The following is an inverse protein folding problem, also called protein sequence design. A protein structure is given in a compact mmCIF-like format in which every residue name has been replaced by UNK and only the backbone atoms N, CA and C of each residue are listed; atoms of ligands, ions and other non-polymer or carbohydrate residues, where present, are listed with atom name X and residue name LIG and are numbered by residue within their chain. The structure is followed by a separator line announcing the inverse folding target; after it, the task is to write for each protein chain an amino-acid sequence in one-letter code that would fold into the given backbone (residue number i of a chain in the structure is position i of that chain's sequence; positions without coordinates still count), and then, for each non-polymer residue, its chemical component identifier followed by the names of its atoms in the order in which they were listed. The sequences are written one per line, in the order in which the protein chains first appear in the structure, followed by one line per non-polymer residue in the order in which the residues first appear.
data_IF_689591742394
#
_entry.id   IF_689591742394
#
_cell.length_a   1.000
_cell.length_b   1.000
_cell.length_c   1.000
_cell.angle_alpha   90.00
_cell.angle_beta   90.00
_cell.angle_gamma   90.00
#
_symmetry.space_group_name_H-M   'P 1'
#
loop_
_entity.id
_entity.type
_entity.pdbx_description
1 polymer ?
#
# COMPACT_ATOMS: atom_id res chain seq x y z
N UNK A 1 27.76 10.51 7.68
CA UNK A 1 27.31 11.22 8.85
C UNK A 1 25.82 11.66 7.88
N UNK A 2 24.93 11.37 9.15
CA UNK A 2 23.36 11.38 9.06
C UNK A 2 22.66 10.63 8.38
N UNK A 3 21.45 9.66 8.59
CA UNK A 3 20.72 9.34 9.24
C UNK A 3 19.09 10.47 8.77
N UNK A 4 18.46 9.14 8.38
CA UNK A 4 17.38 10.07 7.71
C UNK A 4 15.71 8.58 8.04
N UNK A 5 15.89 7.54 8.79
CA UNK A 5 14.98 7.17 9.71
C UNK A 5 14.71 8.31 10.76
N UNK A 6 13.85 9.01 10.98
CA UNK A 6 13.70 9.89 12.09
C UNK A 6 13.50 9.44 13.25
N UNK A 7 14.22 9.70 14.42
CA UNK A 7 13.99 8.85 16.15
C UNK A 7 12.65 9.56 16.03
N UNK A 8 11.82 8.90 16.80
CA UNK A 8 10.42 9.01 16.98
C UNK A 8 10.44 10.65 17.47
N UNK A 9 9.42 11.29 17.38
CA UNK A 9 9.97 12.88 17.20
C UNK A 9 9.24 13.66 18.72
N UNK A 10 9.50 14.07 19.39
CA UNK A 10 9.30 14.63 20.43
C UNK A 10 8.11 15.82 19.93
N UNK A 11 7.41 16.41 21.21
CA UNK A 11 5.98 17.17 20.55
C UNK A 11 6.82 18.72 20.00
N UNK A 12 8.12 19.20 20.90
CA UNK A 12 8.91 20.02 20.59
C UNK A 12 9.29 20.06 19.17
N UNK A 13 10.04 18.48 18.38
CA UNK A 13 10.51 18.31 17.13
C UNK A 13 9.18 18.70 16.16
N UNK A 14 7.94 17.77 16.69
CA UNK A 14 6.67 18.15 16.09
C UNK A 14 6.32 19.62 15.58
N UNK A 15 6.22 20.25 16.40
CA UNK A 15 6.43 21.64 16.22
C UNK A 15 7.66 22.50 15.97
N UNK A 16 8.58 22.10 15.76
CA UNK A 16 8.99 23.07 14.70
C UNK A 16 9.16 22.73 13.62
N UNK A 17 9.06 21.46 13.22
CA UNK A 17 8.52 21.18 11.64
C UNK A 17 7.10 21.13 10.83
N UNK A 18 6.32 21.29 11.79
CA UNK A 18 5.26 21.56 11.22
C UNK A 18 5.11 23.57 11.61
N UNK A 19 5.66 24.39 12.06
CA UNK A 19 5.49 25.66 12.55
C UNK A 19 4.49 25.64 13.77
N UNK A 20 3.34 24.69 14.03
CA UNK A 20 2.78 24.79 15.31
C UNK A 20 3.16 24.84 16.27
N UNK A 21 2.73 25.61 17.25
CA UNK A 21 3.46 25.58 18.92
C UNK A 21 2.99 24.27 19.31
N UNK A 22 4.14 23.88 20.38
CA UNK A 22 3.53 22.80 21.08
C UNK A 22 2.14 22.80 21.68
N UNK A 23 2.18 23.81 22.46
CA UNK A 23 0.83 24.27 23.67
C UNK A 23 -0.76 23.86 22.53
N UNK A 24 -0.63 24.33 21.23
CA UNK A 24 -1.26 24.63 20.10
C UNK A 24 -1.51 23.08 20.09
N UNK A 25 -0.71 22.35 19.72
CA UNK A 25 -0.56 20.56 18.98
C UNK A 25 -1.55 19.64 20.45
N UNK A 26 -1.16 20.30 21.64
CA UNK A 26 -1.74 20.05 22.92
C UNK A 26 -2.87 20.03 23.14
N UNK A 27 -3.52 21.26 22.63
CA UNK A 27 -4.77 21.23 22.89
C UNK A 27 -5.49 21.07 21.55
N UNK A 28 -4.89 20.52 20.96
CA UNK A 28 -5.60 20.11 19.57
C UNK A 28 -5.76 18.39 19.49
N UNK A 29 -4.63 17.82 20.44
CA UNK A 29 -5.16 16.42 20.93
C UNK A 29 -6.11 16.60 21.88
N UNK A 30 -6.16 17.40 22.97
CA UNK A 30 -7.44 17.20 23.87
C UNK A 30 -8.55 17.62 23.11
N UNK A 31 -8.69 18.15 22.16
CA UNK A 31 -9.64 18.25 22.08
C UNK A 31 -10.85 17.66 20.62
N UNK A 32 -9.71 17.19 19.86
CA UNK A 32 -10.44 16.64 18.52
C UNK A 32 -9.47 15.41 18.42
N UNK A 33 -8.53 14.80 19.71
CA UNK A 33 -7.83 13.55 19.61
C UNK A 33 -6.58 13.47 17.86
N UNK A 34 -6.47 14.88 17.83
CA UNK A 34 -5.13 15.12 16.66
C UNK A 34 -4.41 15.94 17.13
N UNK A 35 -2.96 15.49 16.77
CA UNK A 35 -2.29 14.47 15.97
C UNK A 35 -2.54 12.75 17.51
N UNK A 36 -2.62 11.74 16.88
CA UNK A 36 -2.28 11.04 17.67
C UNK A 36 -1.06 10.36 18.46
N UNK A 37 -0.91 10.68 19.35
CA UNK A 37 0.70 10.17 19.63
C UNK A 37 0.65 8.19 19.98
N UNK A 38 1.87 8.22 19.91
CA UNK A 38 2.98 6.63 20.34
C UNK A 38 2.68 7.25 21.60
N UNK A 39 2.22 6.54 22.73
CA UNK A 39 2.72 6.30 24.30
C UNK A 39 3.90 5.61 24.78
N UNK A 40 4.76 5.78 25.09
CA UNK A 40 6.08 5.15 24.95
C UNK A 40 5.60 4.25 26.49
N UNK A 41 6.79 3.23 27.20
CA UNK A 41 6.44 2.58 28.34
C UNK A 41 6.45 3.48 29.67
N UNK A 42 7.31 5.17 29.20
CA UNK A 42 6.95 6.12 30.82
C UNK A 42 6.34 7.12 29.96
N UNK A 43 5.05 6.63 29.58
CA UNK A 43 3.99 7.91 29.55
C UNK A 43 4.35 9.03 28.27
N UNK A 44 5.57 9.14 28.09
CA UNK A 44 5.78 10.34 26.60
C UNK A 44 5.42 10.16 25.62
N UNK A 45 4.71 11.30 24.82
CA UNK A 45 4.05 11.34 23.14
C UNK A 45 5.38 11.05 22.45
N UNK A 46 5.41 10.45 21.42
CA UNK A 46 6.26 9.99 20.42
C UNK A 46 5.40 10.08 19.48
N UNK A 47 5.80 10.75 18.13
CA UNK A 47 5.41 11.32 16.83
C UNK A 47 6.23 10.52 15.68
N UNK A 48 5.71 10.53 14.34
CA UNK A 48 6.01 10.06 13.31
C UNK A 48 6.04 11.50 12.55
N UNK A 49 6.70 11.39 10.62
CA UNK A 49 6.51 11.62 9.38
C UNK A 49 5.03 12.02 9.16
N UNK A 50 4.05 10.87 9.33
CA UNK A 50 2.64 10.54 9.33
C UNK A 50 2.35 11.86 9.99
N UNK A 51 2.53 12.25 11.06
CA UNK A 51 2.14 12.74 12.24
C UNK A 51 2.55 14.27 11.55
N UNK A 52 3.42 14.30 10.99
CA UNK A 52 4.17 15.80 10.52
C UNK A 52 3.27 16.05 9.06
N UNK A 53 3.21 15.19 8.73
CA UNK A 53 2.28 15.34 7.14
C UNK A 53 0.77 15.88 7.24
N UNK A 54 0.46 14.90 8.31
CA UNK A 54 -1.24 15.39 8.26
C UNK A 54 -1.44 16.22 9.17
N UNK A 55 -0.87 16.70 10.47
CA UNK A 55 -0.29 18.54 10.81
C UNK A 55 -0.81 19.53 9.70
N UNK A 56 0.49 19.62 8.78
CA UNK A 56 0.52 19.95 7.51
C UNK A 56 -0.14 20.44 6.96
N UNK A 57 -1.39 19.05 6.30
CA UNK A 57 -2.51 18.73 6.12
C UNK A 57 -3.88 19.84 6.21
N UNK A 58 -3.57 19.58 7.92
CA UNK A 58 -4.81 20.19 8.67
C UNK A 58 -4.27 21.48 8.49
N UNK A 59 -3.18 22.44 8.01
CA UNK A 59 -2.89 23.86 7.64
C UNK A 59 -3.51 23.98 6.17
N UNK A 60 -3.01 23.68 5.36
CA UNK A 60 -3.04 23.68 4.26
C UNK A 60 -5.05 24.32 4.15
N UNK A 61 -5.74 22.90 4.91
CA UNK A 61 -7.27 23.00 4.64
C UNK A 61 -7.58 23.79 5.20
N UNK A 62 -7.09 25.05 6.84
CA UNK A 62 -7.24 25.69 7.17
C UNK A 62 -7.34 27.15 6.42
N UNK A 63 -5.60 27.25 5.90
CA UNK A 63 -5.59 28.22 4.96
C UNK A 63 -6.39 28.19 3.67
N UNK A 64 -7.18 27.38 3.33
CA UNK A 64 -8.68 27.03 2.02
C UNK A 64 -9.63 27.76 2.58
N UNK A 65 -9.61 27.93 4.01
CA UNK A 65 -10.84 28.61 4.83
C UNK A 65 -11.70 27.38 5.67
N UNK A 66 -11.44 26.17 5.94
CA UNK A 66 -12.01 25.19 6.51
C UNK A 66 -11.79 25.42 8.06
N UNK A 67 -12.75 25.36 8.71
CA UNK A 67 -12.51 25.63 10.26
C UNK A 67 -12.02 24.38 10.69
N UNK A 68 -10.96 24.78 11.83
CA UNK A 68 -9.74 23.95 12.19
C UNK A 68 -10.47 22.09 12.29
N UNK A 69 -11.58 22.41 12.98
CA UNK A 69 -12.89 20.72 13.32
C UNK A 69 -12.70 20.18 11.97
N UNK A 70 -13.41 20.74 10.91
CA UNK A 70 -13.80 20.31 9.79
C UNK A 70 -12.17 20.12 9.27
N UNK A 71 -11.39 20.51 9.28
CA UNK A 71 -10.12 20.00 8.86
C UNK A 71 -9.60 18.91 9.34
N UNK A 72 -9.06 19.06 10.98
CA UNK A 72 -8.93 17.56 11.49
C UNK A 72 -9.92 16.44 11.12
N UNK A 73 -11.39 16.56 10.71
CA UNK A 73 -12.37 15.85 10.34
C UNK A 73 -11.85 15.00 9.26
N UNK A 74 -11.63 16.20 8.56
CA UNK A 74 -11.28 15.96 6.59
C UNK A 74 -9.98 15.24 6.57
N UNK A 75 -8.92 15.37 7.46
CA UNK A 75 -7.67 14.92 7.39
C UNK A 75 -7.86 12.87 8.27
N UNK A 76 -8.98 13.09 9.23
CA UNK A 76 -8.90 11.88 9.62
C UNK A 76 -10.05 10.88 8.79
N UNK A 77 -10.95 11.37 8.07
CA UNK A 77 -11.64 10.70 6.87
C UNK A 77 -11.32 10.32 5.96
N UNK A 78 -10.28 11.18 5.50
CA UNK A 78 -9.18 10.96 3.86
C UNK A 78 -8.24 9.98 4.28
N UNK A 79 -7.71 9.45 6.27
CA UNK A 79 -7.04 8.47 6.64
C UNK A 79 -8.06 7.41 6.65
N UNK A 80 -9.33 7.56 7.03
CA UNK A 80 -10.03 6.26 6.85
C UNK A 80 -11.41 6.11 6.01
N UNK A 81 -10.70 6.47 4.91
CA UNK A 81 -11.84 6.77 3.65
C UNK A 81 -10.66 5.39 3.22
N UNK A 82 -11.78 4.77 2.83
CA UNK A 82 -11.49 3.19 2.02
C UNK A 82 -10.61 3.42 0.87
N UNK A 83 -9.04 3.32 1.37
CA UNK A 83 -8.36 3.30 -0.19
C UNK A 83 -8.16 2.20 -1.12
N UNK A 84 -8.37 1.83 -2.16
CA UNK A 84 -8.02 0.73 -3.29
C UNK A 84 -7.16 1.64 -4.01
N UNK A 85 -6.20 0.62 -4.04
CA UNK A 85 -4.77 0.57 -4.68
C UNK A 85 -4.82 0.86 -5.94
N UNK A 86 -6.08 -0.29 -7.26
CA UNK A 86 -6.20 0.23 -7.84
C UNK A 86 -6.40 1.50 -8.10
N UNK A 87 -7.43 2.13 -7.33
CA UNK A 87 -7.73 3.21 -8.06
C UNK A 87 -7.00 4.45 -7.69
N UNK A 88 -5.96 4.59 -6.23
CA UNK A 88 -5.23 5.48 -6.67
C UNK A 88 -3.96 5.57 -7.54
N UNK A 89 -3.78 4.23 -7.84
CA UNK A 89 -2.77 3.68 -9.13
C UNK A 89 -3.25 4.56 -10.44
N UNK A 90 -4.74 4.33 -10.72
CA UNK A 90 -5.41 4.66 -11.74
C UNK A 90 -5.37 6.40 -11.60
N UNK A 91 -5.67 6.69 -10.67
CA UNK A 91 -5.75 8.45 -10.41
C UNK A 91 -3.89 9.26 -10.39
N UNK A 92 -2.94 8.45 -9.75
CA UNK A 92 -2.10 9.03 -10.23
C UNK A 92 -1.50 9.01 -11.60
N UNK A 93 -1.91 7.87 -12.37
CA UNK A 93 -0.99 7.26 -13.29
C UNK A 93 -2.28 7.19 -14.50
N UNK A 94 -2.94 7.70 -14.60
CA UNK A 94 -4.18 8.19 -15.78
C UNK A 94 -3.92 7.05 -17.37
N UNK A 95 -2.56 7.51 -17.89
CA UNK A 95 -2.22 6.39 -18.94
C UNK A 95 -2.00 5.03 -18.86
N UNK A 96 -2.06 4.62 -18.06
CA UNK A 96 -2.18 3.38 -17.71
C UNK A 96 -3.87 2.51 -18.47
N UNK A 97 -4.07 1.71 -19.04
CA UNK A 97 -4.78 1.28 -19.48
C UNK A 97 -5.16 -0.01 -18.68
N UNK A 98 -6.48 -0.34 -18.20
CA UNK A 98 -6.98 -1.02 -17.33
C UNK A 98 -7.72 -2.16 -18.79
N UNK A 99 -7.51 -4.03 -18.12
CA UNK A 99 -7.37 -4.91 -19.15
C UNK A 99 -8.43 -5.30 -18.71
N UNK A 100 -9.72 -5.88 -19.13
CA UNK A 100 -10.67 -7.07 -18.60
C UNK A 100 -10.28 -8.84 -18.51
N UNK A 101 -9.48 -8.55 -17.72
CA UNK A 101 -9.32 -9.93 -17.10
C UNK A 101 -9.80 -11.13 -16.49
N UNK A 102 -9.78 -12.47 -17.06
CA UNK A 102 -10.26 -13.79 -16.20
C UNK A 102 -9.66 -13.70 -14.43
N UNK A 103 -10.20 -14.11 -13.96
CA UNK A 103 -9.63 -14.66 -12.45
C UNK A 103 -8.07 -15.85 -12.74
N UNK A 104 -8.44 -16.92 -13.88
CA UNK A 104 -7.33 -17.60 -14.09
C UNK A 104 -6.22 -16.75 -14.46
N UNK A 105 -6.06 -15.71 -15.50
CA UNK A 105 -5.21 -15.01 -15.98
C UNK A 105 -4.69 -14.23 -14.78
N UNK A 106 -5.55 -13.49 -13.72
CA UNK A 106 -4.48 -13.14 -12.93
C UNK A 106 -4.09 -13.34 -11.80
N UNK A 107 -4.65 -15.10 -11.67
CA UNK A 107 -3.89 -15.97 -10.65
C UNK A 107 -2.07 -16.26 -11.51
N UNK A 108 -2.39 -17.10 -13.35
CA UNK A 108 -0.85 -16.77 -14.26
C UNK A 108 -0.08 -15.54 -13.30
N UNK A 109 -0.41 -14.39 -13.84
CA UNK A 109 0.67 -13.22 -13.62
C UNK A 109 0.76 -13.14 -12.49
N UNK A 110 0.50 -13.16 -11.26
CA UNK A 110 0.43 -13.29 -10.17
C UNK A 110 1.54 -14.59 -9.97
N UNK A 111 1.78 -15.36 -10.37
CA UNK A 111 2.29 -16.64 -10.36
C UNK A 111 4.07 -16.23 -10.75
N UNK A 112 3.48 -16.01 -12.01
CA UNK A 112 4.92 -15.47 -12.96
C UNK A 112 5.45 -13.98 -12.28
N UNK A 113 5.33 -13.57 -11.54
CA UNK A 113 5.31 -12.28 -10.60
C UNK A 113 6.13 -12.57 -9.75
N UNK A 114 5.63 -13.58 -8.92
CA UNK A 114 6.26 -14.39 -7.92
C UNK A 114 7.42 -15.30 -7.96
N UNK A 115 7.12 -16.00 -9.16
CA UNK A 115 8.58 -16.93 -8.71
C UNK A 115 9.42 -16.04 -9.69
N UNK A 116 9.70 -15.11 -10.80
CA UNK A 116 10.77 -14.15 -10.91
C UNK A 116 11.00 -13.40 -9.50
N UNK A 117 10.43 -13.04 -8.85
CA UNK A 117 10.69 -12.22 -7.89
C UNK A 117 11.22 -12.92 -6.53
N UNK A 118 11.13 -14.27 -6.45
CA UNK A 118 11.81 -15.17 -5.73
C UNK A 118 12.78 -15.48 -6.10
N UNK A 119 13.57 -15.64 -8.03
CA UNK A 119 14.79 -16.15 -8.51
C UNK A 119 15.72 -14.93 -8.31
N UNK A 120 15.17 -13.86 -8.61
CA UNK A 120 15.86 -12.30 -8.91
C UNK A 120 15.71 -10.92 -7.88
N UNK A 121 14.90 -11.03 -7.71
CA UNK A 121 14.95 -9.93 -6.47
C UNK A 121 15.67 -9.60 -5.74
N UNK A 122 16.57 -8.22 -5.46
CA UNK A 122 17.32 -8.10 -4.67
C UNK A 122 16.80 -7.51 -3.10
N UNK A 123 15.94 -8.08 -2.35
CA UNK A 123 15.47 -7.50 -1.15
C UNK A 123 14.33 -6.71 -1.51
N UNK A 124 12.99 -7.21 -2.05
CA UNK A 124 11.94 -6.45 -2.50
C UNK A 124 10.94 -6.35 -1.19
N UNK A 125 9.89 -5.42 -1.50
CA UNK A 125 9.27 -4.96 -0.74
C UNK A 125 7.78 -5.58 -1.35
N UNK A 126 7.06 -6.74 -0.71
CA UNK A 126 5.73 -7.39 -0.88
C UNK A 126 4.98 -6.84 -0.18
N UNK A 127 3.66 -6.64 -1.16
CA UNK A 127 2.32 -6.41 -0.85
C UNK A 127 0.92 -7.27 -1.97
N UNK A 128 0.34 -7.81 -0.82
CA UNK A 128 -0.51 -8.79 -1.37
C UNK A 128 -2.23 -8.60 -0.93
N UNK A 129 -3.29 -8.55 -1.50
CA UNK A 129 -4.30 -8.71 -1.30
C UNK A 129 -4.85 -10.42 -1.93
N UNK A 130 -5.07 -10.47 -0.56
CA UNK A 130 -6.04 -11.87 -0.77
C UNK A 130 -7.34 -12.10 -0.61
N UNK A 131 -8.03 -10.95 -0.24
CA UNK A 131 -8.98 -10.63 0.07
C UNK A 131 -9.84 -11.29 1.03
N UNK A 132 -9.94 -12.83 0.92
CA UNK A 132 -10.37 -14.25 1.80
C UNK A 132 -9.03 -15.01 2.11
N UNK A 133 -9.14 -15.18 3.66
CA UNK A 133 -8.49 -16.27 4.52
C UNK A 133 -8.08 -17.31 3.49
N UNK A 134 -9.04 -17.88 3.12
CA UNK A 134 -8.84 -19.29 1.86
C UNK A 134 -7.73 -19.10 1.03
N UNK A 135 -7.90 -17.85 0.45
CA UNK A 135 -7.16 -17.53 -0.53
C UNK A 135 -5.72 -17.29 -0.01
N UNK A 136 -5.50 -16.69 1.24
CA UNK A 136 -3.94 -16.13 1.88
C UNK A 136 -3.55 -17.74 2.48
N UNK A 137 -4.51 -18.81 2.58
CA UNK A 137 -3.89 -20.15 3.11
C UNK A 137 -3.37 -20.65 1.69
N UNK A 138 -4.00 -20.59 0.80
CA UNK A 138 -3.77 -21.50 -0.65
C UNK A 138 -2.13 -20.93 -1.10
N UNK A 139 -1.87 -19.73 -0.60
CA UNK A 139 -1.03 -19.00 -1.31
C UNK A 139 0.18 -19.19 -0.39
N UNK A 140 0.10 -19.38 1.53
CA UNK A 140 0.38 -19.76 2.33
C UNK A 140 2.13 -19.74 1.96
N UNK A 141 2.61 -21.10 1.50
CA UNK A 141 3.64 -21.88 1.49
C UNK A 141 4.72 -20.53 0.39
N UNK A 142 4.23 -20.31 -0.84
CA UNK A 142 4.75 -19.43 -1.65
C UNK A 142 4.87 -18.20 -1.19
N UNK A 143 4.04 -17.45 -0.22
CA UNK A 143 4.25 -15.90 0.56
C UNK A 143 5.55 -16.65 1.65
N UNK A 144 5.50 -17.27 2.39
CA UNK A 144 6.91 -17.72 3.20
C UNK A 144 7.87 -18.05 2.64
N UNK A 145 7.98 -18.50 1.36
CA UNK A 145 9.15 -18.28 0.85
C UNK A 145 10.04 -16.95 0.55
N UNK A 146 8.69 -16.03 -0.42
CA UNK A 146 9.22 -14.72 -0.78
C UNK A 146 9.54 -14.17 0.80
N UNK A 147 8.81 -14.44 1.40
CA UNK A 147 9.09 -13.59 3.23
C UNK A 147 10.69 -13.39 3.34
N UNK A 148 11.56 -14.25 3.23
CA UNK A 148 12.82 -14.41 3.32
C UNK A 148 13.41 -13.73 3.31
N UNK A 149 13.52 -13.93 1.72
CA UNK A 149 14.51 -13.09 1.38
C UNK A 149 14.48 -11.64 0.98
N UNK A 150 12.81 -11.17 1.23
CA UNK A 150 12.27 -9.91 0.48
C UNK A 150 12.86 -9.12 2.30
N UNK A 151 12.93 -7.77 1.99
CA UNK A 151 12.93 -6.99 3.03
C UNK A 151 11.64 -6.27 3.92
N UNK A 152 10.33 -6.88 3.66
CA UNK A 152 9.33 -7.19 4.01
C UNK A 152 8.31 -7.86 3.02
N UNK A 153 7.20 -8.38 3.77
CA UNK A 153 6.17 -9.17 2.94
C UNK A 153 4.73 -8.80 3.34
N UNK A 154 4.06 -8.31 2.88
CA UNK A 154 2.91 -7.59 3.48
C UNK A 154 1.61 -8.64 3.21
N UNK A 155 0.62 -8.68 3.87
CA UNK A 155 -0.60 -9.63 3.13
C UNK A 155 -1.72 -9.11 4.33
N UNK A 156 -2.54 -8.89 3.19
CA UNK A 156 -4.09 -7.97 3.25
C UNK A 156 -4.86 -9.38 3.27
N UNK A 157 -5.93 -9.46 4.06
CA UNK A 157 -6.93 -10.44 4.29
C UNK A 157 -7.83 -10.37 5.54
N UNK A 158 -9.29 -10.99 5.17
CA UNK A 158 -10.42 -10.77 5.86
C UNK A 158 -10.00 -12.08 7.54
N UNK A 159 -9.07 -11.50 7.98
CA UNK A 159 -8.19 -12.20 9.24
C UNK A 159 -8.62 -11.94 10.59
N UNK A 160 -9.58 -13.21 11.21
CA UNK A 160 -9.95 -12.76 12.67
C UNK A 160 -9.14 -11.96 13.37
N UNK A 161 -8.05 -12.52 13.16
CA UNK A 161 -6.94 -11.84 14.16
C UNK A 161 -5.54 -11.90 13.38
N UNK A 162 -4.53 -10.99 13.24
CA UNK A 162 -3.41 -11.22 12.64
C UNK A 162 -2.63 -11.49 13.10
N UNK A 163 -1.44 -12.92 13.06
CA UNK A 163 -0.78 -13.07 13.87
C UNK A 163 0.76 -12.08 14.35
N UNK A 164 1.21 -12.39 15.04
CA UNK A 164 2.30 -11.90 15.57
C UNK A 164 3.63 -11.56 14.78
N UNK A 165 4.29 -10.21 14.07
CA UNK A 165 4.84 -10.18 13.56
C UNK A 165 6.27 -10.90 13.31
N UNK A 166 6.57 -11.97 12.54
CA UNK A 166 7.99 -12.24 12.85
C UNK A 166 8.71 -12.57 11.54
N UNK A 167 10.44 -11.96 11.64
CA UNK A 167 11.06 -12.19 10.77
C UNK A 167 11.18 -13.31 9.57
N UNK A 168 11.24 -12.97 8.50
CA UNK A 168 11.16 -13.92 7.12
C UNK A 168 9.66 -14.47 7.29
N UNK A 169 8.82 -14.31 7.97
CA UNK A 169 7.26 -14.49 7.51
C UNK A 169 6.61 -13.21 7.15
N UNK A 170 5.65 -13.39 6.46
CA UNK A 170 4.60 -12.01 6.17
C UNK A 170 3.93 -11.53 7.31
N UNK A 171 3.68 -10.36 7.00
CA UNK A 171 3.16 -9.27 8.10
C UNK A 171 1.85 -9.58 7.51
N UNK A 172 1.13 -10.01 8.58
CA UNK A 172 -0.47 -10.14 7.88
C UNK A 172 -1.22 -8.72 8.84
N UNK A 173 -1.98 -8.18 7.53
CA UNK A 173 -3.11 -7.17 8.13
C UNK A 173 -4.35 -7.51 7.65
N UNK A 174 -5.27 -7.60 9.22
CA UNK A 174 -6.40 -7.84 8.85
C UNK A 174 -7.23 -6.56 8.50
N UNK A 175 -8.04 -6.81 7.16
CA UNK A 175 -8.78 -6.15 6.53
C UNK A 175 -10.33 -6.17 6.77
N UNK A 176 -11.30 -4.99 7.01
CA UNK A 176 -12.63 -5.50 7.30
C UNK A 176 -13.35 -5.88 5.89
N UNK A 177 -14.39 -6.48 6.29
CA UNK A 177 -14.97 -6.73 5.22
C UNK A 177 -15.91 -5.80 3.77
N UNK A 178 -15.93 -4.59 4.71
CA UNK A 178 -16.61 -3.19 3.96
C UNK A 178 -15.30 -2.68 3.18
N UNK A 179 -13.97 -2.74 3.16
CA UNK A 179 -12.84 -2.49 2.97
C UNK A 179 -12.93 -2.74 0.92
N UNK A 180 -12.54 -1.53 0.40
CA UNK A 180 -12.43 -1.96 -0.89
C UNK A 180 -11.33 -3.04 -1.33
N UNK A 181 -10.33 -3.12 -0.83
CA UNK A 181 -9.21 -3.80 -0.46
C UNK A 181 -10.01 -5.63 -0.59
N UNK A 182 -11.23 -6.43 0.15
CA UNK A 182 -12.00 -7.07 0.40
C UNK A 182 -12.28 -6.93 -1.18
N UNK A 183 -12.47 -6.44 -2.61
CA UNK A 183 -13.27 -6.62 -3.67
C UNK A 183 -11.50 -6.54 -4.51
N UNK A 184 -10.49 -6.33 -4.28
CA UNK A 184 -9.02 -5.60 -4.93
C UNK A 184 -8.42 -7.24 -4.84
N UNK A 185 -7.45 -7.11 -5.75
CA UNK A 185 -6.80 -8.14 -5.85
C UNK A 185 -5.20 -7.34 -6.55
N UNK A 186 -4.47 -7.48 -5.33
CA UNK A 186 -3.22 -6.62 -5.85
C UNK A 186 -2.23 -7.59 -4.93
N UNK A 187 -0.98 -7.21 -6.28
CA UNK A 187 0.15 -7.99 -5.80
C UNK A 187 1.14 -6.86 -6.64
N UNK A 188 1.84 -6.42 -5.51
CA UNK A 188 3.40 -5.06 -6.07
C UNK A 188 4.35 -5.69 -5.50
N UNK A 189 5.37 -5.97 -5.69
CA UNK A 189 6.74 -6.39 -6.06
C UNK A 189 7.90 -5.33 -6.26
N UNK A 190 7.88 -4.43 -5.42
CA UNK A 190 9.35 -3.15 -4.96
C UNK A 190 10.27 -3.73 -5.15
N UNK A 191 10.95 -4.00 -6.21
CA UNK A 191 12.61 -3.99 -5.92
C UNK A 191 13.54 -2.98 -7.24
N UNK A 192 15.07 -2.78 -7.09
CA UNK A 192 15.54 -1.66 -7.45
C UNK A 192 15.89 -2.42 -9.12
N UNK A 193 15.90 -3.69 -9.56
CA UNK A 193 15.99 -4.53 -10.05
C UNK A 193 14.79 -5.43 -10.96
N UNK A 194 13.59 -5.20 -10.13
CA UNK A 194 12.78 -6.16 -11.16
C UNK A 194 10.88 -5.97 -10.08
N UNK A 195 10.63 -4.41 -10.19
CA UNK A 195 9.58 -3.75 -10.11
C UNK A 195 8.18 -4.42 -10.96
N UNK A 196 7.68 -5.06 -10.12
CA UNK A 196 6.03 -5.50 -10.82
C UNK A 196 4.94 -5.02 -10.16
N UNK A 197 4.17 -4.64 -11.13
CA UNK A 197 2.89 -4.71 -10.16
C UNK A 197 2.07 -5.19 -10.66
N UNK A 198 0.58 -5.74 -10.10
CA UNK A 198 -0.61 -6.28 -10.61
C UNK A 198 -1.50 -5.62 -9.69
N UNK A 199 -2.77 -4.96 -9.89
CA UNK A 199 -4.02 -4.65 -9.24
C UNK A 199 -4.83 -5.06 -10.17
N UNK A 200 -6.23 -5.46 -9.19
CA UNK A 200 -7.46 -5.56 -10.27
C UNK A 200 -8.58 -5.13 -8.90
N UNK A 201 -9.56 -4.75 -9.74
CA UNK A 201 -10.63 -4.83 -8.87
C UNK A 201 -11.77 -5.58 -9.99
N UNK A 202 -12.89 -6.07 -8.87
CA UNK A 202 -13.74 -7.08 -9.47
C UNK A 202 -14.98 -6.17 -10.29
N UNK A 203 -15.40 -5.86 -11.40
CA UNK A 203 -16.55 -5.60 -12.17
C UNK A 203 -17.68 -6.28 -11.49
N UNK A 204 -18.51 -4.31 -11.05
CA UNK A 204 -19.76 -4.14 -10.39
C UNK A 204 -20.85 -5.20 -11.30
N UNK A 205 -21.84 -5.69 -10.80
CA UNK A 205 -22.91 -6.82 -11.37
C UNK A 205 -22.44 -8.18 -11.28
N UNK A 206 -21.55 -8.89 -11.08
CA UNK A 206 -21.04 -10.01 -11.18
C UNK A 206 -21.49 -10.83 -9.54
N UNK A 207 -22.14 -10.81 -8.74
CA UNK A 207 -22.32 -11.61 -7.58
C UNK A 207 -22.92 -12.87 -7.67
N UNK A 208 -23.80 -13.21 -7.99
CA UNK A 208 -24.22 -14.80 -9.13
C UNK A 208 -23.57 -15.30 -9.69
N UNK A 209 -22.43 -14.48 -10.48
CA UNK A 209 -21.16 -15.54 -11.76
C UNK A 209 -20.38 -16.75 -10.81
N UNK A 210 -20.25 -17.76 -11.49
CA UNK A 210 -19.36 -18.97 -11.25
C UNK A 210 -17.96 -17.73 -10.77
N UNK A 211 -16.49 -18.15 -9.86
CA UNK A 211 -16.03 -17.45 -9.81
C UNK A 211 -15.16 -17.39 -10.90
N UNK A 212 -14.80 -18.84 -11.48
CA UNK A 212 -13.77 -18.59 -12.69
C UNK A 212 -14.60 -17.76 -13.92
N UNK A 213 -15.97 -17.36 -13.83
CA UNK A 213 -16.15 -16.31 -14.52
C UNK A 213 -16.41 -14.97 -14.63
N UNK A 214 -15.46 -14.75 -13.17
CA UNK A 214 -15.83 -13.22 -12.89
C UNK A 214 -14.83 -12.52 -13.58
N UNK A 215 -15.10 -11.50 -14.34
CA UNK A 215 -14.00 -10.45 -15.00
C UNK A 215 -13.40 -9.38 -13.92
N UNK A 216 -12.30 -8.97 -14.34
CA UNK A 216 -11.50 -8.22 -13.50
C UNK A 216 -11.27 -6.80 -14.38
N UNK A 217 -11.37 -5.17 -13.96
CA UNK A 217 -10.68 -4.46 -14.68
C UNK A 217 -9.06 -4.61 -14.25
N UNK A 218 -7.88 -4.55 -14.92
CA UNK A 218 -6.57 -5.18 -14.15
C UNK A 218 -5.86 -4.25 -14.81
N UNK A 219 -4.47 -3.72 -13.82
CA UNK A 219 -3.84 -3.48 -14.52
C UNK A 219 -2.49 -3.75 -14.12
N UNK A 220 -1.76 -4.13 -15.22
CA UNK A 220 -0.15 -4.53 -14.92
C UNK A 220 0.76 -3.71 -15.54
N UNK A 221 2.17 -3.85 -14.94
CA UNK A 221 2.92 -3.10 -15.14
C UNK A 221 4.45 -3.21 -14.43
N UNK A 222 5.35 -2.85 -15.59
CA UNK A 222 6.92 -3.08 -14.75
C UNK A 222 7.78 -1.99 -14.51
N UNK A 223 6.70 -0.70 -15.14
CA UNK A 223 7.57 0.75 -14.58
C UNK A 223 7.60 0.93 -13.19
N UNK A 224 8.88 1.44 -12.80
CA UNK A 224 9.41 1.69 -11.37
C UNK A 224 8.31 2.74 -10.59
N UNK A 225 8.37 3.58 -11.42
CA UNK A 225 7.45 4.79 -10.67
C UNK A 225 6.26 4.43 -10.29
N UNK A 226 5.62 3.76 -11.22
CA UNK A 226 4.42 3.26 -11.39
C UNK A 226 4.16 2.08 -10.11
N UNK A 227 4.76 1.55 -9.92
CA UNK A 227 5.24 0.39 -8.98
C UNK A 227 5.74 0.98 -7.64
N UNK A 228 6.38 2.05 -7.61
CA UNK A 228 6.65 2.67 -5.96
C UNK A 228 5.52 3.39 -5.74
N UNK A 229 4.22 3.89 -6.50
CA UNK A 229 3.44 5.04 -6.47
C UNK A 229 2.37 3.46 -5.55
N UNK A 230 2.12 2.11 -5.97
CA UNK A 230 1.85 1.30 -5.94
C UNK A 230 1.38 0.99 -4.47
N UNK A 231 3.03 1.25 -4.06
CA UNK A 231 3.68 0.28 -2.74
C UNK A 231 3.31 1.09 -1.89
N UNK A 232 3.88 2.72 -2.39
CA UNK A 232 3.21 3.74 -0.96
C UNK A 232 1.91 3.44 -1.16
N UNK A 233 1.32 2.91 -1.62
CA UNK A 233 -0.11 3.20 -1.47
C UNK A 233 -0.49 1.92 -0.59
N UNK A 234 -0.07 0.83 -0.76
CA UNK A 234 -0.12 -0.36 -0.26
C UNK A 234 0.37 -0.27 1.29
N UNK A 235 1.82 0.31 1.21
CA UNK A 235 2.14 0.61 2.79
C UNK A 235 0.99 1.44 3.88
N UNK A 236 0.75 2.79 2.96
CA UNK A 236 -0.23 3.47 3.86
C UNK A 236 -1.71 2.81 4.04
N UNK A 237 -1.99 1.36 3.41
CA UNK A 237 -3.14 0.77 4.00
C UNK A 237 -2.44 0.22 5.26
N UNK A 238 -1.30 -1.00 5.10
CA UNK A 238 -1.23 -0.93 6.07
C UNK A 238 -0.94 -0.43 7.52
N UNK A 239 -0.31 1.01 7.10
CA UNK A 239 -0.16 1.89 8.30
C UNK A 239 -1.54 1.70 9.31
N UNK A 240 -2.67 1.94 8.12
CA UNK A 240 -4.02 2.44 8.58
C UNK A 240 -4.34 0.74 9.54
N UNK A 241 -4.68 -0.40 8.76
CA UNK A 241 -4.69 -1.65 9.19
C UNK A 241 -4.13 -2.39 10.61
N UNK A 242 -2.86 -2.02 10.64
CA UNK A 242 -1.84 -2.73 11.55
C UNK A 242 -0.79 -1.85 11.87
N UNK A 243 -1.00 -0.56 12.51
CA UNK A 243 0.01 0.44 12.79
C UNK A 243 1.36 0.15 13.57
N UNK A 244 2.40 0.48 12.77
CA UNK A 244 3.47 -0.10 13.63
C UNK A 244 4.25 -1.18 12.80
N UNK A 245 3.45 -1.82 11.53
CA UNK A 245 4.07 -2.86 10.89
C UNK A 245 5.05 -2.89 10.37
N UNK A 246 5.48 -2.12 10.11
CA UNK A 246 7.03 -1.49 8.80
C UNK A 246 8.02 -1.99 10.12
N UNK A 247 9.57 -2.71 9.24
CA UNK A 247 10.14 -3.25 9.72
C UNK A 247 10.68 -2.06 9.73
N UNK A 248 12.49 -2.23 10.52
CA UNK A 248 13.41 -1.35 10.30
C UNK A 248 14.08 -1.56 9.18
N UNK A 249 14.56 0.00 8.24
CA UNK A 249 15.24 -0.30 6.71
C UNK A 249 14.11 -0.57 5.70
N UNK A 250 13.16 -0.13 5.67
CA UNK A 250 12.06 0.18 4.34
C UNK A 250 12.39 0.89 3.70
N UNK A 251 13.57 1.74 3.56
CA UNK A 251 14.11 2.81 2.79
C UNK A 251 14.06 2.72 1.38
N UNK A 252 13.25 2.29 0.91
CA UNK A 252 12.91 1.90 -0.51
C UNK A 252 11.32 2.47 -0.87
N UNK A 253 10.63 2.35 0.06
CA UNK A 253 9.79 3.23 0.15
C UNK A 253 10.20 4.94 0.27
N UNK A 254 10.51 5.43 0.94
CA UNK A 254 11.55 6.64 0.30
C UNK A 254 12.15 7.23 -0.64
N UNK A 255 12.54 6.36 -1.37
CA UNK A 255 13.59 6.53 -2.65
C UNK A 255 12.58 7.11 -3.71
N UNK A 256 13.29 8.26 -4.42
CA UNK A 256 12.84 8.23 -5.99
C UNK A 256 13.21 7.05 -7.01
N UNK A 257 12.09 6.20 -7.63
CA UNK A 257 12.51 5.43 -8.35
C UNK A 257 13.19 5.88 -9.81
N UNK A 258 13.87 4.95 -10.18
CA UNK A 258 14.43 5.02 -11.84
C UNK A 258 13.47 5.03 -12.85
N UNK A 259 13.92 6.30 -13.76
CA UNK A 259 12.53 6.15 -14.62
C UNK A 259 12.75 4.88 -15.58
N UNK A 260 11.75 4.61 -16.15
CA UNK A 260 11.73 3.40 -16.92
C UNK A 260 12.18 3.57 -18.60
N UNK A 261 13.36 2.65 -18.89
CA UNK A 261 13.71 2.97 -19.85
C UNK A 261 13.09 2.37 -21.04
N UNK A 262 12.63 3.03 -22.33
CA UNK A 262 12.11 3.35 -23.26
C UNK A 262 11.52 2.08 -24.23
N UNK A 263 13.19 0.95 -23.46
CA UNK A 263 12.95 -0.35 -23.89
C UNK A 263 11.66 -0.61 -22.92
N UNK A 264 12.07 -1.14 -21.70
CA UNK A 264 10.74 -1.40 -20.88
C UNK A 264 9.83 -0.81 -21.34
N UNK A 265 9.62 0.19 -21.24
CA UNK A 265 8.09 1.03 -21.62
C UNK A 265 7.37 -0.14 -23.21
N UNK A 266 8.44 0.10 -23.81
CA UNK A 266 7.91 -0.88 -25.12
C UNK A 266 7.79 -2.35 -25.14
N UNK A 267 8.54 -2.90 -24.18
CA UNK A 267 8.38 -4.23 -24.09
C UNK A 267 7.00 -4.71 -23.05
N UNK A 268 7.04 -4.02 -22.30
CA UNK A 268 5.58 -3.67 -21.34
C UNK A 268 4.50 -3.53 -21.85
N UNK A 269 4.67 -2.72 -22.81
CA UNK A 269 3.27 -2.06 -24.07
C UNK A 269 2.75 -3.30 -24.65
N UNK A 270 3.49 -4.21 -25.13
CA UNK A 270 3.89 -5.18 -26.39
C UNK A 270 3.11 -6.71 -25.27
N UNK A 271 3.44 -6.59 -24.16
CA UNK A 271 2.94 -7.38 -23.16
C UNK A 271 1.66 -7.25 -22.61
N UNK A 272 1.61 -6.36 -22.55
CA UNK A 272 0.01 -6.04 -22.39
C UNK A 272 -0.91 -6.17 -23.16
N UNK A 273 -0.58 -6.32 -24.22
CA UNK A 273 -1.11 -6.18 -25.86
C UNK A 273 -1.40 -7.78 -25.72
N UNK A 274 -0.49 -8.45 -25.58
CA UNK A 274 -0.32 -9.85 -25.78
C UNK A 274 -1.48 -10.85 -24.82
N UNK A 275 -0.98 -10.21 -23.54
CA UNK A 275 -2.05 -10.56 -22.56
C UNK A 275 -3.70 -10.40 -22.60
N UNK A 276 -4.05 -9.01 -22.88
CA UNK A 276 -5.42 -8.84 -22.96
C UNK A 276 -5.87 -9.58 -24.42
N UNK A 277 -5.04 -10.09 -25.39
CA UNK A 277 -5.43 -10.64 -26.85
C UNK A 277 -5.30 -12.51 -26.16
N UNK A 278 -4.72 -12.95 -25.30
CA UNK A 278 -5.11 -14.20 -25.07
C UNK A 278 -6.14 -14.45 -24.04
N UNK A 279 -6.37 -13.40 -23.34
CA UNK A 279 -7.26 -13.15 -22.03
C UNK A 279 -8.81 -13.47 -22.70
N UNK A 280 -8.95 -12.47 -23.99
CA UNK A 280 -9.76 -12.24 -24.95
C UNK A 280 -10.28 -13.52 -25.71
N UNK A 281 -9.88 -14.36 -25.63
CA UNK A 281 -9.53 -15.89 -26.67
C UNK A 281 -10.76 -16.94 -25.25
N UNK A 282 -10.75 -16.46 -24.25
CA UNK A 282 -11.66 -17.49 -23.06
C UNK A 282 -13.01 -17.11 -23.03
#
# INVERSE_FOLDING_TARGET
MGEAQGRPLTISELADRTGVAAPTLRSWEARYGFPTPRRMTGGHRRYDEADVAAVQEVLRHRDSGLALEAAVRRVREVATEPRSVYAELRRAHPALVPQALAKESLVALSRAIEDECCARAARPVLFGSFQQLRFLRASRRRWDELARTAAAAVVFADLPAPAQAHPGRPIEVAVPPQAPLSREWALVCDARDLPACLVAVERPGQPSEPDGRRRFDAVWTVDPAVVRTASRVAASLADAYRPGWRPQGLEILDEQPAAASPDLARAADLLNRMVGYLDALR
#
